data_IF_965839613656
#
_entry.id   IF_965839613656
#
_cell.length_a   1.000
_cell.length_b   1.000
_cell.length_c   1.000
_cell.angle_alpha   90.00
_cell.angle_beta   90.00
_cell.angle_gamma   90.00
#
_symmetry.space_group_name_H-M   'P 1'
#
loop_
_entity.id
_entity.type
_entity.pdbx_description
1 polymer ?
#
# COMPACT_ATOMS: atom_id res chain seq x y z
N UNK A 1 13.25 12.91 -20.56
CA UNK A 1 12.76 13.23 -18.97
C UNK A 1 11.32 12.72 -18.52
N UNK A 2 11.49 11.62 -17.83
CA UNK A 2 10.30 10.71 -17.25
C UNK A 2 9.43 11.82 -16.38
N UNK A 3 8.19 12.16 -17.10
CA UNK A 3 7.67 12.45 -15.23
C UNK A 3 6.95 11.71 -14.98
N UNK A 4 7.78 11.74 -13.40
CA UNK A 4 7.94 11.00 -12.68
C UNK A 4 6.31 11.27 -11.32
N UNK A 5 6.14 12.77 -11.96
CA UNK A 5 5.17 13.04 -10.62
C UNK A 5 3.73 12.43 -10.64
N UNK A 6 3.48 11.92 -11.24
CA UNK A 6 2.27 11.09 -10.74
C UNK A 6 2.51 9.96 -10.55
N UNK A 7 3.15 9.11 -10.63
CA UNK A 7 3.44 8.08 -10.28
C UNK A 7 3.21 7.12 -8.99
N UNK A 8 2.28 6.16 -9.06
CA UNK A 8 1.83 5.77 -7.57
C UNK A 8 2.24 4.36 -7.51
N UNK A 9 3.20 3.30 -6.69
CA UNK A 9 2.98 2.68 -7.12
C UNK A 9 2.52 1.98 -5.61
N UNK A 10 2.29 0.95 -5.16
CA UNK A 10 1.22 -0.05 -4.32
C UNK A 10 1.52 -1.60 -4.15
N UNK A 11 2.13 -1.77 -2.95
CA UNK A 11 2.60 -2.99 -2.71
C UNK A 11 2.19 -3.26 -1.06
N UNK A 12 1.80 -4.63 -1.03
CA UNK A 12 1.05 -5.33 0.01
C UNK A 12 -0.05 -3.95 0.55
N UNK A 13 0.26 -3.42 1.69
CA UNK A 13 -0.46 -2.25 2.02
C UNK A 13 -0.15 -1.04 2.19
N UNK A 14 0.76 -0.71 1.38
CA UNK A 14 1.76 0.43 0.88
C UNK A 14 0.93 1.25 -0.23
N UNK A 15 1.26 2.42 -0.11
CA UNK A 15 0.85 3.22 -1.98
C UNK A 15 1.92 3.90 -1.66
N UNK A 16 3.24 4.56 -2.76
CA UNK A 16 4.04 4.68 -2.73
C UNK A 16 4.20 6.29 -3.82
N UNK A 17 3.92 7.14 -3.19
CA UNK A 17 4.05 8.27 -4.15
C UNK A 17 5.12 8.67 -4.84
N UNK A 18 5.75 8.51 -5.72
CA UNK A 18 7.37 8.88 -6.19
C UNK A 18 7.68 10.29 -5.85
N UNK A 19 6.50 11.01 -6.74
CA UNK A 19 6.59 12.40 -6.53
C UNK A 19 6.41 13.14 -5.70
N UNK A 20 5.62 13.20 -5.09
CA UNK A 20 5.43 13.72 -3.59
C UNK A 20 6.44 13.09 -2.60
N UNK A 21 7.19 11.95 -2.65
CA UNK A 21 7.57 11.19 -1.63
C UNK A 21 7.46 10.70 -0.55
N UNK A 22 6.56 10.31 -0.85
CA UNK A 22 5.10 9.69 0.16
C UNK A 22 4.77 8.71 0.19
N UNK A 23 5.17 7.65 1.62
CA UNK A 23 4.90 6.31 2.08
C UNK A 23 3.16 6.72 2.68
N UNK A 24 2.45 5.65 2.58
CA UNK A 24 1.17 5.75 3.20
C UNK A 24 0.91 4.56 3.20
N UNK A 25 0.10 3.75 4.79
CA UNK A 25 -0.25 2.39 5.16
C UNK A 25 -1.93 2.89 5.19
N UNK A 26 -2.77 2.31 4.54
CA UNK A 26 -4.12 2.43 4.21
C UNK A 26 -4.49 4.04 4.60
N UNK A 27 -4.52 4.70 5.61
CA UNK A 27 -5.06 6.63 6.11
C UNK A 27 -3.70 6.97 6.87
N UNK A 28 -3.16 6.58 7.07
CA UNK A 28 -1.67 6.59 7.72
C UNK A 28 -0.03 7.02 6.59
N UNK A 29 0.06 7.99 6.93
CA UNK A 29 1.38 8.63 6.24
C UNK A 29 2.54 8.00 7.17
N UNK A 30 3.37 7.35 6.68
CA UNK A 30 4.42 6.55 7.08
C UNK A 30 5.70 6.94 7.37
N UNK A 31 6.40 7.70 8.55
CA UNK A 31 7.28 8.60 8.52
C UNK A 31 8.71 8.16 7.82
N UNK A 32 9.29 8.33 6.76
CA UNK A 32 10.49 7.71 6.37
C UNK A 32 11.42 9.13 6.18
N UNK A 33 12.88 8.83 6.83
CA UNK A 33 13.76 9.57 6.51
C UNK A 33 14.22 9.63 4.61
N UNK A 34 14.62 11.03 4.51
CA UNK A 34 14.66 11.10 2.84
C UNK A 34 15.83 10.15 2.29
N UNK A 35 16.57 9.68 2.98
CA UNK A 35 17.55 8.53 2.01
C UNK A 35 16.75 7.12 2.45
N UNK A 36 15.70 7.07 3.38
CA UNK A 36 15.59 6.08 3.63
C UNK A 36 14.51 5.56 2.37
N UNK A 37 13.90 6.62 1.90
CA UNK A 37 12.56 6.91 1.08
C UNK A 37 13.36 6.75 -0.69
N UNK A 38 14.34 7.06 -0.60
CA UNK A 38 15.55 7.23 -1.90
C UNK A 38 15.31 5.65 -1.88
N UNK A 39 16.56 5.20 -1.32
CA UNK A 39 16.14 3.40 -0.93
C UNK A 39 15.13 2.93 -1.56
N UNK A 40 13.94 2.93 -1.03
CA UNK A 40 12.78 2.70 -1.08
C UNK A 40 12.31 2.30 -2.63
N UNK A 41 12.00 3.71 -2.96
CA UNK A 41 12.26 4.31 -4.43
C UNK A 41 13.17 3.29 -5.54
N UNK A 42 13.96 2.76 -5.18
CA UNK A 42 14.80 2.16 -6.54
C UNK A 42 14.61 0.99 -6.25
N UNK A 43 14.72 0.40 -4.75
CA UNK A 43 14.13 -1.00 -4.28
C UNK A 43 12.83 -1.27 -5.35
N UNK A 44 11.51 -0.67 -4.83
CA UNK A 44 10.59 -1.14 -5.42
C UNK A 44 10.41 -0.31 -6.99
N UNK A 45 10.89 0.40 -7.77
CA UNK A 45 11.05 0.18 -8.93
C UNK A 45 11.83 -1.00 -9.77
N UNK A 46 12.38 -1.71 -9.12
CA UNK A 46 13.47 -3.23 -9.18
C UNK A 46 12.42 -3.77 -8.33
N UNK A 47 11.79 -4.48 -8.49
CA UNK A 47 11.01 -5.29 -7.65
C UNK A 47 11.58 -6.34 -8.19
N UNK A 48 11.36 -7.49 -7.95
CA UNK A 48 11.72 -9.43 -7.66
C UNK A 48 13.52 -8.99 -8.07
N UNK A 49 14.05 -8.13 -8.62
CA UNK A 49 15.20 -7.79 -8.81
C UNK A 49 16.26 -7.71 -7.79
N UNK A 50 17.71 -8.16 -7.77
CA UNK A 50 18.74 -7.85 -6.94
C UNK A 50 19.04 -6.58 -7.61
N UNK A 51 19.37 -5.75 -6.46
CA UNK A 51 19.72 -4.27 -6.62
C UNK A 51 21.40 -3.98 -5.70
N UNK A 52 22.67 -4.02 -6.80
CA UNK A 52 23.88 -4.33 -5.80
C UNK A 52 23.76 -3.15 -4.71
N UNK A 53 24.88 -3.19 -3.93
CA UNK A 53 25.25 -2.40 -2.64
C UNK A 53 25.47 -1.00 -3.11
N UNK A 54 26.84 -1.31 -3.95
CA UNK A 54 26.93 0.03 -4.98
C UNK A 54 26.81 0.84 -5.98
N UNK A 55 25.33 0.16 -6.27
CA UNK A 55 24.47 0.82 -7.32
C UNK A 55 23.77 1.34 -6.11
N UNK A 56 23.54 1.01 -5.19
CA UNK A 56 22.21 2.14 -4.11
C UNK A 56 23.13 2.67 -3.57
N UNK A 57 24.32 2.99 -2.99
CA UNK A 57 24.78 4.19 -2.27
C UNK A 57 25.65 5.14 -3.80
N UNK A 58 25.38 4.57 -4.66
CA UNK A 58 26.15 5.37 -6.07
C UNK A 58 24.78 6.24 -5.99
N UNK A 59 23.75 5.92 -6.49
CA UNK A 59 22.28 6.41 -6.78
C UNK A 59 21.62 7.38 -5.67
N UNK A 60 22.11 7.19 -4.76
CA UNK A 60 21.26 7.66 -3.03
C UNK A 60 22.29 9.16 -2.67
N UNK A 61 23.85 8.97 -2.92
CA UNK A 61 24.63 9.44 -2.42
C UNK A 61 26.08 9.31 -3.06
N UNK A 62 25.79 9.95 -4.88
CA UNK A 62 26.09 10.53 -5.62
C UNK A 62 27.23 11.13 -5.05
N UNK A 63 28.11 12.09 -3.94
CA UNK A 63 28.78 12.88 -3.52
C UNK A 63 29.16 11.79 -2.98
N UNK A 64 28.81 11.09 -2.27
CA UNK A 64 30.36 10.56 -1.09
C UNK A 64 30.67 9.01 -1.73
N UNK A 65 31.77 8.56 -1.00
CA UNK A 65 32.33 7.52 -1.43
C UNK A 65 31.58 6.12 -0.28
N UNK A 66 31.43 5.48 -1.47
CA UNK A 66 31.12 3.91 -0.48
C UNK A 66 31.36 3.76 0.89
N UNK A 67 32.77 3.67 1.25
CA UNK A 67 32.85 3.80 2.47
C UNK A 67 32.42 4.37 3.38
N UNK A 68 32.12 5.62 3.53
CA UNK A 68 31.51 6.60 4.11
C UNK A 68 30.16 6.66 4.43
N UNK A 69 28.95 5.50 3.83
CA UNK A 69 28.11 5.12 3.94
C UNK A 69 27.64 4.16 4.18
N UNK A 70 26.73 3.81 5.87
CA UNK A 70 26.41 2.63 6.51
C UNK A 70 24.64 2.86 5.79
N UNK A 71 25.20 2.26 4.44
CA UNK A 71 23.83 1.28 3.73
C UNK A 71 22.89 0.91 4.96
N UNK A 72 23.37 -0.16 5.42
CA UNK A 72 22.50 -1.36 6.62
C UNK A 72 21.46 -0.77 7.69
N UNK A 73 22.37 0.75 7.94
CA UNK A 73 21.69 1.75 9.09
C UNK A 73 20.50 1.87 8.08
N UNK A 74 20.84 2.38 7.29
CA UNK A 74 19.37 3.21 6.61
C UNK A 74 18.33 1.80 6.18
N UNK A 75 18.73 0.50 5.46
CA UNK A 75 18.29 -0.72 5.03
C UNK A 75 17.20 -1.15 6.56
N UNK A 76 17.84 -0.48 7.86
CA UNK A 76 17.20 -1.16 9.14
C UNK A 76 16.63 -0.27 9.39
N UNK A 77 16.12 1.03 9.31
CA UNK A 77 15.32 1.99 9.73
C UNK A 77 14.35 2.02 8.52
N UNK A 78 14.59 1.86 7.41
CA UNK A 78 13.61 1.17 6.29
C UNK A 78 12.47 -0.35 6.70
N UNK A 79 12.83 -1.17 6.92
CA UNK A 79 12.58 -2.38 7.70
C UNK A 79 11.95 -2.14 8.90
N UNK A 80 12.48 -1.57 9.46
CA UNK A 80 11.22 -1.26 11.26
C UNK A 80 10.06 -0.43 10.35
N UNK A 81 10.22 0.89 9.65
CA UNK A 81 9.24 1.40 9.50
C UNK A 81 8.06 0.65 8.33
N UNK A 82 8.79 0.00 7.76
CA UNK A 82 7.62 -1.51 6.93
C UNK A 82 6.88 -2.48 7.95
N UNK A 83 7.83 -2.89 8.84
CA UNK A 83 7.31 -3.85 9.83
C UNK A 83 6.17 -3.77 10.69
N UNK A 84 6.49 -2.24 11.39
CA UNK A 84 5.52 -1.32 12.25
C UNK A 84 4.93 -1.21 11.81
N UNK A 85 4.26 -0.87 10.54
CA UNK A 85 3.14 -0.66 9.65
C UNK A 85 2.25 -1.81 9.35
N UNK A 86 3.09 -2.58 8.84
CA UNK A 86 2.65 -4.73 8.14
C UNK A 86 3.32 -5.76 9.05
N UNK A 87 3.53 -6.27 10.63
CA UNK A 87 4.48 -6.80 11.00
C UNK A 87 3.49 -8.43 10.57
N UNK A 88 5.19 -8.60 10.39
CA UNK A 88 4.99 -10.42 9.88
C UNK A 88 5.19 -10.39 8.21
N UNK A 89 5.26 -9.18 7.75
CA UNK A 89 5.26 -9.07 6.10
C UNK A 89 7.28 -8.89 5.88
N UNK A 90 7.70 -9.42 5.27
CA UNK A 90 9.19 -9.71 4.91
C UNK A 90 8.69 -8.62 3.33
N UNK A 91 9.45 -7.25 3.03
CA UNK A 91 9.26 -6.45 2.00
C UNK A 91 10.93 -5.94 1.69
N UNK A 92 12.10 -6.95 2.34
CA UNK A 92 13.26 -6.46 1.77
C UNK A 92 14.18 -7.50 2.72
N UNK A 93 14.74 -8.39 1.14
CA UNK A 93 15.49 -9.31 1.41
C UNK A 93 16.84 -9.10 1.33
N UNK A 94 17.56 -9.40 2.50
CA UNK A 94 19.30 -9.49 2.13
C UNK A 94 19.91 -10.65 0.95
N UNK A 95 20.57 -10.64 -0.28
CA UNK A 95 21.52 -11.39 -0.70
C UNK A 95 22.72 -11.11 -0.24
N UNK A 96 23.78 -11.99 0.22
CA UNK A 96 24.80 -12.23 0.58
C UNK A 96 25.34 -11.81 -0.42
N UNK A 97 26.43 -11.31 -0.73
CA UNK A 97 27.31 -10.73 -0.84
C UNK A 97 26.96 -10.16 -2.90
N UNK A 98 25.47 -9.68 -2.53
CA UNK A 98 24.71 -9.25 -3.56
C UNK A 98 24.80 -7.92 -3.20
N UNK A 99 23.67 -7.69 -2.66
CA UNK A 99 22.98 -6.48 -2.11
C UNK A 99 21.98 -6.70 -1.34
N UNK A 100 20.48 -6.33 -2.52
CA UNK A 100 19.51 -6.20 -1.69
C UNK A 100 18.19 -6.52 -2.42
N UNK A 101 16.88 -6.78 -2.26
CA UNK A 101 15.88 -7.25 -3.50
C UNK A 101 14.73 -7.12 -2.77
N UNK A 102 13.84 -6.20 -3.30
CA UNK A 102 12.16 -6.06 -2.56
C UNK A 102 11.72 -7.50 -3.07
N UNK A 103 10.93 -7.71 -2.29
CA UNK A 103 10.46 -9.30 -2.31
C UNK A 103 8.60 -9.27 -2.86
N UNK A 104 8.25 -8.25 -2.42
CA UNK A 104 6.91 -7.88 -2.48
C UNK A 104 6.40 -7.48 -3.96
N UNK A 105 5.48 -8.10 -4.83
CA UNK A 105 4.98 -7.50 -5.77
C UNK A 105 4.32 -5.97 -6.01
N UNK A 106 4.08 -6.01 -7.11
CA UNK A 106 4.56 -4.16 -6.81
C UNK A 106 3.23 -3.60 -8.62
N UNK A 107 2.41 -3.19 -8.23
CA UNK A 107 1.95 -2.68 -9.23
C UNK A 107 1.67 -1.26 -9.06
N UNK A 108 2.18 -0.48 -10.59
CA UNK A 108 1.52 0.68 -10.32
C UNK A 108 -0.15 1.12 -10.31
N UNK A 109 -0.10 2.07 -10.13
CA UNK A 109 -1.58 3.05 -9.92
C UNK A 109 -1.21 4.02 -10.84
N UNK A 110 -0.67 3.92 -12.08
CA UNK A 110 -0.68 4.74 -13.14
C UNK A 110 -2.09 5.49 -13.03
N UNK A 111 -2.44 6.95 -12.39
CA UNK A 111 -4.22 7.24 -13.46
C UNK A 111 -4.51 6.98 -14.75
N UNK A 112 -5.57 6.53 -15.25
CA UNK A 112 -5.69 5.70 -16.21
C UNK A 112 -5.04 7.20 -17.76
N UNK A 113 -4.24 6.98 -18.11
CA UNK A 113 -3.42 8.26 -19.34
C UNK A 113 -4.90 7.30 -20.37
N UNK A 114 -5.85 7.08 -20.94
CA UNK A 114 -6.88 7.06 -22.01
C UNK A 114 -6.09 6.19 -22.99
N UNK A 115 -6.00 5.00 -23.46
CA UNK A 115 -5.63 4.37 -23.86
C UNK A 115 -5.33 2.61 -23.14
N UNK A 116 -6.39 1.86 -23.43
CA UNK A 116 -6.87 0.77 -23.36
C UNK A 116 -6.99 0.37 -22.27
N UNK A 117 -8.45 -0.51 -22.17
CA UNK A 117 -8.89 -1.06 -20.81
C UNK A 117 -8.54 -2.61 -21.19
N UNK A 118 -6.91 -3.09 -20.55
CA UNK A 118 -6.79 -4.44 -20.60
C UNK A 118 -7.44 -5.25 -19.87
N UNK A 119 -8.45 -5.69 -19.44
CA UNK A 119 -9.57 -6.44 -18.85
C UNK A 119 -8.45 -7.50 -17.40
N UNK A 120 -8.16 -6.82 -16.52
CA UNK A 120 -7.94 -7.21 -15.27
C UNK A 120 -8.99 -8.56 -15.37
N UNK A 121 -8.18 -10.04 -15.39
CA UNK A 121 -9.43 -11.14 -14.83
C UNK A 121 -9.76 -11.33 -13.44
N UNK A 122 -9.58 -10.74 -12.36
CA UNK A 122 -10.18 -11.10 -11.34
C UNK A 122 -10.88 -9.82 -10.24
N UNK A 123 -11.59 -9.32 -10.79
CA UNK A 123 -13.31 -8.84 -10.46
C UNK A 123 -14.42 -9.11 -11.30
N UNK A 124 -14.65 -9.98 -11.94
CA UNK A 124 -15.82 -10.42 -12.32
C UNK A 124 -16.74 -11.49 -11.07
N UNK A 125 -17.11 -10.97 -10.00
CA UNK A 125 -17.91 -11.46 -8.91
C UNK A 125 -19.21 -11.81 -9.41
N UNK A 126 -19.46 -12.69 -10.01
CA UNK A 126 -20.71 -13.30 -10.75
C UNK A 126 -22.06 -12.66 -10.38
N UNK A 127 -22.52 -11.83 -11.66
CA UNK A 127 -23.73 -10.77 -11.17
C UNK A 127 -24.80 -11.98 -10.45
N UNK A 128 -24.45 -12.43 -10.15
CA UNK A 128 -25.37 -13.83 -9.30
C UNK A 128 -25.24 -13.40 -7.74
N UNK A 129 -23.85 -12.75 -7.33
CA UNK A 129 -23.86 -12.15 -5.80
C UNK A 129 -24.46 -10.96 -5.82
N UNK A 130 -24.25 -10.32 -6.58
CA UNK A 130 -24.98 -8.93 -6.66
C UNK A 130 -26.16 -9.03 -6.51
N UNK A 131 -26.95 -10.24 -7.27
CA UNK A 131 -28.56 -10.60 -6.82
C UNK A 131 -29.38 -10.11 -5.48
N UNK A 132 -28.32 -11.23 -4.69
CA UNK A 132 -28.44 -12.14 -3.32
C UNK A 132 -28.13 -10.63 -2.11
N UNK A 133 -26.92 -9.55 -2.86
CA UNK A 133 -27.05 -8.50 -1.39
C UNK A 133 -28.00 -7.41 -2.12
N UNK A 134 -29.03 -7.30 -3.00
CA UNK A 134 -30.01 -6.36 -3.29
C UNK A 134 -31.58 -7.39 -2.43
N UNK A 135 -31.47 -8.76 -2.53
CA UNK A 135 -32.30 -8.95 -1.84
C UNK A 135 -32.59 -8.90 -0.07
N UNK A 136 -31.52 -8.83 0.15
CA UNK A 136 -31.61 -8.74 1.70
C UNK A 136 -31.76 -7.38 2.22
N UNK A 137 -31.51 -6.23 1.61
CA UNK A 137 -32.00 -4.61 2.13
C UNK A 137 -33.45 -4.83 1.66
N UNK A 138 -34.07 -5.49 0.83
CA UNK A 138 -35.60 -5.62 0.44
C UNK A 138 -36.29 -6.25 1.40
N UNK A 139 -35.56 -7.23 2.69
CA UNK A 139 -36.83 -7.88 3.11
C UNK A 139 -36.31 -7.49 4.63
N UNK A 140 -35.47 -6.64 5.06
CA UNK A 140 -35.27 -5.25 6.31
C UNK A 140 -36.38 -4.55 6.31
N UNK A 141 -36.87 -3.42 5.46
CA UNK A 141 -37.52 -3.12 5.34
C UNK A 141 -39.21 -3.47 6.16
N UNK A 142 -39.59 -4.70 5.47
CA UNK A 142 -40.99 -5.28 5.91
C UNK A 142 -40.70 -6.11 7.22
N UNK A 143 -40.09 -5.93 8.07
CA UNK A 143 -39.64 -6.30 9.02
C UNK A 143 -40.02 -4.81 10.44
N UNK A 144 -40.56 -3.59 10.04
CA UNK A 144 -41.23 -3.04 11.31
C UNK A 144 -42.26 -3.01 11.69
N UNK A 145 -42.39 -3.43 13.68
CA UNK A 145 -43.14 -4.02 13.91
C UNK A 145 -43.72 -2.55 14.29
N UNK A 146 -44.91 -2.02 14.03
CA UNK A 146 -45.93 -1.38 14.31
C UNK A 146 -45.63 -1.79 16.23
N UNK A 147 -44.99 -0.41 16.53
CA UNK A 147 -45.39 -0.73 17.85
C UNK A 147 -46.44 0.51 18.33
N UNK A 148 -47.74 -0.03 18.09
CA UNK A 148 -48.88 0.81 18.68
C UNK A 148 -48.72 0.64 19.92
N UNK A 149 -48.44 1.73 20.34
CA UNK A 149 -48.49 2.48 21.80
C UNK A 149 -49.94 2.11 22.27
N UNK A 150 -50.44 1.70 22.80
CA UNK A 150 -51.70 1.29 23.84
C UNK A 150 -51.66 1.51 25.51
N UNK A 151 -51.75 2.00 26.40
CA UNK A 151 -52.42 2.55 26.92
C UNK A 151 -52.22 3.08 28.22
N UNK A 152 -52.59 4.20 28.36
CA UNK A 152 -52.66 4.75 29.82
C UNK A 152 -53.68 3.97 30.56
N UNK A 153 -53.28 3.39 32.13
CA UNK A 153 -54.47 3.19 33.12
C UNK A 153 -53.93 4.05 34.13
N UNK A 154 -54.65 5.33 34.27
CA UNK A 154 -55.21 5.64 35.85
C UNK A 154 -55.16 4.55 36.38
N UNK A 155 -55.25 4.96 37.72
CA UNK A 155 -55.47 4.35 39.13
C UNK A 155 -54.77 5.16 40.31
N UNK A 156 -55.11 5.71 40.97
CA UNK A 156 -55.95 5.76 41.86
C UNK A 156 -55.68 5.55 43.19
N UNK A 157 -55.02 6.08 43.77
CA UNK A 157 -55.22 6.51 45.67
C UNK A 157 -53.50 6.87 46.18
#
# INVERSE_FOLDING_TARGET
MSDQRGKVLSFGRFELSIGNRLLINGAKVVPLGARAMDLLIILVEQANKVVGRRTLIERVWPMRGAEQVSLRVHISALRKALDQSDPGRRYIANVPGRGYSFVVPVTSLSPPTSGDPEPSPRSRLPARLMRMLRRRDALAVMLAPSCTAGEAMSGKW
#
